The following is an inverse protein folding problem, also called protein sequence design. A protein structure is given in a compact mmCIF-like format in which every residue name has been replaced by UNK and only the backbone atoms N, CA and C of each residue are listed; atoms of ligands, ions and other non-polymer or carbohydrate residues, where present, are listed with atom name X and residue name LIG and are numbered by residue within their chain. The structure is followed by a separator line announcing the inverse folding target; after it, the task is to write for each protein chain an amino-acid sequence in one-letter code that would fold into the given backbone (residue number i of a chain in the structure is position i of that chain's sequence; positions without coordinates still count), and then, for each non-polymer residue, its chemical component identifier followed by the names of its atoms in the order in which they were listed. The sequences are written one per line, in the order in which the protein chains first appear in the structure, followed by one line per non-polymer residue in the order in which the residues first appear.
data_IF_926616591960
#
_entry.id   IF_926616591960
#
_cell.length_a   1.000
_cell.length_b   1.000
_cell.length_c   1.000
_cell.angle_alpha   90.00
_cell.angle_beta   90.00
_cell.angle_gamma   90.00
#
_symmetry.space_group_name_H-M   'P 1'
#
loop_
_entity.id
_entity.type
_entity.pdbx_description
1 polymer ?
#
# COMPACT_ATOMS: atom_id res chain seq x y z
N UNK A 1 17.00 11.66 44.92
CA UNK A 1 17.29 11.87 43.05
C UNK A 1 16.09 11.64 42.37
N UNK A 2 15.47 12.60 41.96
CA UNK A 2 14.27 12.33 40.62
C UNK A 2 14.28 13.44 39.51
N UNK A 3 15.01 13.03 38.73
CA UNK A 3 15.50 13.95 37.41
C UNK A 3 13.88 14.40 36.82
N UNK A 4 13.70 15.41 35.58
CA UNK A 4 12.83 15.99 35.33
C UNK A 4 12.13 15.37 34.41
N UNK A 5 10.97 15.49 34.55
CA UNK A 5 10.11 15.31 33.24
C UNK A 5 10.01 16.42 32.46
N UNK A 6 10.81 16.40 31.11
CA UNK A 6 10.90 17.38 30.19
C UNK A 6 9.91 17.44 29.66
N UNK A 7 8.64 17.98 29.66
CA UNK A 7 7.68 18.17 28.40
C UNK A 7 7.74 19.37 27.72
N UNK A 8 8.60 18.21 26.60
CA UNK A 8 9.06 19.19 25.41
C UNK A 8 8.75 17.93 24.29
N UNK A 9 7.94 17.90 23.34
CA UNK A 9 7.98 19.24 22.37
C UNK A 9 6.80 18.81 21.33
N UNK A 10 5.33 19.95 21.29
CA UNK A 10 4.26 20.22 20.47
C UNK A 10 5.10 20.66 19.46
N UNK A 11 5.56 20.32 18.55
CA UNK A 11 6.10 20.63 17.42
C UNK A 11 4.83 20.04 16.07
N UNK A 12 4.39 21.45 15.19
CA UNK A 12 3.23 21.03 14.81
C UNK A 12 4.09 20.65 13.25
N UNK A 13 3.16 19.25 12.92
CA UNK A 13 3.83 18.41 11.72
C UNK A 13 2.70 18.33 11.01
N UNK A 14 2.67 19.55 10.06
CA UNK A 14 1.72 19.28 9.10
C UNK A 14 1.29 18.24 8.63
N UNK A 15 -0.03 18.61 7.89
CA UNK A 15 -0.68 17.17 7.58
C UNK A 15 -0.02 16.43 6.61
N UNK A 16 1.02 16.64 5.88
CA UNK A 16 1.88 16.04 5.07
C UNK A 16 2.80 14.60 6.42
N UNK A 17 3.17 15.32 7.04
CA UNK A 17 4.07 14.67 7.95
C UNK A 17 3.04 13.37 9.07
N UNK A 18 1.53 13.85 9.60
CA UNK A 18 0.66 12.79 9.71
C UNK A 18 0.47 11.88 8.78
N UNK A 19 -0.06 11.91 7.48
CA UNK A 19 -0.09 11.09 6.48
C UNK A 19 0.87 10.10 6.50
N UNK A 20 2.17 10.36 6.78
CA UNK A 20 3.16 9.16 6.75
C UNK A 20 3.41 8.57 7.76
N UNK A 21 3.19 8.91 9.27
CA UNK A 21 2.94 7.88 10.48
C UNK A 21 1.89 7.47 10.20
N UNK A 22 0.47 7.58 9.64
CA UNK A 22 -0.60 6.86 9.22
C UNK A 22 -0.75 5.92 7.95
N UNK A 23 0.67 6.06 7.04
CA UNK A 23 1.10 5.01 6.22
C UNK A 23 1.20 3.90 6.22
N UNK A 24 1.04 3.22 7.25
CA UNK A 24 0.97 1.74 7.98
C UNK A 24 0.88 0.89 6.93
N UNK A 25 -0.30 0.95 5.90
CA UNK A 25 -1.34 -0.08 5.98
C UNK A 25 -1.23 0.06 4.48
N UNK A 26 -0.69 0.83 4.01
CA UNK A 26 -0.48 0.84 2.13
C UNK A 26 0.40 0.31 1.63
N UNK A 27 0.26 -0.46 0.28
CA UNK A 27 1.38 -1.80 -0.18
C UNK A 27 1.94 -0.50 -1.25
N UNK A 28 3.18 -0.60 -2.02
CA UNK A 28 3.61 -0.11 -3.06
C UNK A 28 3.66 -0.99 -4.03
N UNK A 29 2.54 -1.61 -5.04
CA UNK A 29 2.35 -2.29 -5.90
C UNK A 29 3.77 -2.44 -6.61
N UNK A 30 4.86 -1.31 -6.96
CA UNK A 30 6.37 -1.69 -7.69
C UNK A 30 7.09 -1.93 -7.02
N UNK A 31 6.79 -2.33 -5.58
CA UNK A 31 7.97 -3.33 -4.88
C UNK A 31 7.58 -4.17 -3.78
N UNK A 32 6.13 -4.11 -4.19
CA UNK A 32 5.22 -5.61 -3.58
C UNK A 32 5.55 -6.71 -3.12
N UNK A 33 6.11 -7.74 -2.64
CA UNK A 33 6.46 -9.17 -2.20
C UNK A 33 4.90 -9.93 -2.80
N UNK A 34 4.89 -11.54 -2.22
CA UNK A 34 3.86 -11.94 -3.02
C UNK A 34 3.25 -12.02 -1.04
N UNK A 35 3.91 -11.73 0.00
CA UNK A 35 3.35 -12.28 0.80
C UNK A 35 2.65 -10.91 1.75
N UNK A 36 3.41 -9.80 1.53
CA UNK A 36 2.64 -8.42 1.23
C UNK A 36 1.22 -7.81 0.58
N UNK A 37 1.51 -8.93 -0.53
CA UNK A 37 0.07 -8.46 -1.62
C UNK A 37 -0.84 -9.45 -0.83
N UNK A 38 -1.02 -10.76 -0.29
CA UNK A 38 -2.15 -11.91 0.30
C UNK A 38 -1.87 -11.01 1.43
N UNK A 39 -1.31 -10.19 2.26
CA UNK A 39 -1.92 -9.23 3.70
C UNK A 39 -3.17 -8.36 3.18
N UNK A 40 -3.30 -7.96 1.93
CA UNK A 40 -4.81 -7.07 1.49
C UNK A 40 -5.87 -8.19 1.90
N UNK A 41 -6.94 -7.51 2.50
CA UNK A 41 -8.06 -8.04 2.30
C UNK A 41 -8.83 -8.41 1.07
N UNK A 42 -8.98 -9.54 0.62
CA UNK A 42 -9.56 -10.08 -0.45
C UNK A 42 -8.83 -9.90 -1.08
N UNK A 43 -7.47 -9.99 -1.63
CA UNK A 43 -6.45 -10.63 -1.98
C UNK A 43 -5.87 -11.86 -2.12
N UNK A 44 -6.14 -13.14 -2.36
CA UNK A 44 -5.33 -14.34 -1.81
C UNK A 44 -4.07 -14.60 -3.02
N UNK A 45 -3.48 -15.55 -2.33
CA UNK A 45 -2.06 -16.42 -3.19
C UNK A 45 -2.23 -16.08 -4.68
N UNK A 46 -3.30 -16.29 -5.41
CA UNK A 46 -3.27 -16.52 -7.08
C UNK A 46 -3.72 -14.92 -7.22
N UNK A 47 -4.42 -14.14 -6.23
CA UNK A 47 -4.26 -13.01 -6.86
C UNK A 47 -3.26 -11.71 -7.05
N UNK A 48 -2.57 -12.41 -6.06
CA UNK A 48 -0.82 -12.18 -5.80
C UNK A 48 -0.06 -12.49 -6.69
N UNK A 49 0.17 -13.43 -7.31
CA UNK A 49 0.55 -14.36 -8.24
C UNK A 49 0.32 -13.21 -9.46
N UNK A 50 -1.06 -12.81 -9.84
CA UNK A 50 -0.96 -12.48 -11.16
C UNK A 50 -1.13 -11.24 -10.68
N UNK A 51 -1.05 -10.50 -9.86
CA UNK A 51 -0.16 -9.23 -9.87
C UNK A 51 0.97 -9.26 -10.28
N UNK A 52 2.00 -9.87 -9.58
CA UNK A 52 3.40 -10.31 -10.08
C UNK A 52 4.01 -10.69 -11.46
N UNK A 53 2.53 -11.38 -11.97
CA UNK A 53 2.81 -11.74 -13.11
C UNK A 53 2.74 -10.12 -14.14
N UNK A 54 1.58 -9.71 -13.90
CA UNK A 54 1.18 -8.73 -14.66
C UNK A 54 2.08 -7.63 -14.75
N UNK A 55 3.10 -7.29 -13.30
CA UNK A 55 3.97 -6.26 -13.35
C UNK A 55 5.13 -6.89 -14.15
N UNK A 56 5.32 -7.84 -14.40
CA UNK A 56 6.55 -8.44 -15.17
C UNK A 56 6.38 -8.42 -16.43
N UNK A 57 5.12 -8.47 -17.05
CA UNK A 57 4.60 -8.31 -18.28
C UNK A 57 4.69 -6.53 -18.52
N UNK A 58 4.14 -5.77 -18.00
CA UNK A 58 4.34 -4.49 -18.13
C UNK A 58 5.16 -3.80 -17.81
N UNK A 59 5.81 -3.93 -16.62
CA UNK A 59 7.15 -3.42 -16.24
C UNK A 59 6.80 -2.89 -14.79
N UNK A 60 6.40 -1.64 -14.78
CA UNK A 60 5.92 -1.10 -13.34
C UNK A 60 4.34 -0.31 -13.28
N UNK A 61 3.70 -0.62 -12.91
CA UNK A 61 2.56 -0.01 -12.44
C UNK A 61 2.91 1.28 -12.48
N UNK A 62 1.80 2.00 -13.51
CA UNK A 62 1.92 3.52 -13.32
C UNK A 62 0.87 4.07 -13.01
N UNK A 63 -0.61 3.96 -12.61
CA UNK A 63 -1.49 3.63 -11.76
C UNK A 63 -2.06 2.60 -10.96
N UNK A 64 -3.26 2.91 -10.02
CA UNK A 64 -3.70 1.88 -9.40
C UNK A 64 -4.52 0.95 -10.13
N UNK A 65 -5.28 1.78 -11.04
CA UNK A 65 -5.57 1.54 -11.97
C UNK A 65 -5.93 0.15 -12.75
N UNK A 66 -4.43 0.07 -13.33
CA UNK A 66 -4.13 -0.72 -13.83
C UNK A 66 -4.18 -2.40 -13.52
N UNK A 67 -4.38 -2.28 -11.75
CA UNK A 67 -5.27 -3.54 -11.45
C UNK A 67 -6.21 -4.33 -11.75
N UNK A 68 -7.16 -3.09 -12.85
CA UNK A 68 -8.37 -3.64 -13.42
C UNK A 68 -7.80 -4.80 -14.22
N UNK A 69 -6.76 -4.54 -14.97
CA UNK A 69 -6.39 -5.33 -16.15
C UNK A 69 -5.96 -6.42 -15.28
N UNK A 70 -5.21 -6.76 -14.22
CA UNK A 70 -5.01 -8.10 -13.78
C UNK A 70 -6.06 -9.20 -13.56
N UNK A 71 -5.86 -9.89 -14.08
CA UNK A 71 -7.23 -11.47 -14.27
C UNK A 71 -7.30 -11.56 -12.44
N UNK A 72 -8.03 -11.48 -11.99
CA UNK A 72 -9.14 -11.94 -10.82
C UNK A 72 -9.78 -11.36 -9.90
N UNK A 73 -8.79 -9.86 -10.35
CA UNK A 73 -9.60 -7.83 -10.13
C UNK A 73 -10.46 -7.66 -10.92
N UNK A 74 -12.02 -7.83 -10.43
CA UNK A 74 -12.91 -7.10 -11.05
C UNK A 74 -13.29 -5.95 -9.93
N UNK A 75 -13.81 -5.08 -10.34
CA UNK A 75 -14.12 -3.71 -9.83
C UNK A 75 -14.51 -3.61 -8.65
N UNK A 76 -15.76 -4.94 -8.67
CA UNK A 76 -15.93 -5.53 -6.62
C UNK A 76 -14.51 -5.89 -5.96
N UNK A 77 -13.76 -6.26 -6.33
CA UNK A 77 -12.97 -6.17 -5.72
C UNK A 77 -11.63 -5.41 -5.61
N UNK A 78 -11.84 -4.50 -7.02
CA UNK A 78 -10.79 -3.44 -6.86
C UNK A 78 -10.76 -2.45 -5.96
N UNK A 79 -12.36 -2.02 -5.67
CA UNK A 79 -13.41 -0.91 -4.56
C UNK A 79 -12.76 -1.26 -3.54
N UNK A 80 -12.70 -2.62 -2.88
CA UNK A 80 -11.81 -3.10 -1.61
C UNK A 80 -10.61 -2.77 -1.44
N UNK A 81 -9.69 -3.14 -2.80
CA UNK A 81 -8.10 -2.90 -2.30
C UNK A 81 -7.58 -1.76 -2.72
N UNK A 82 -7.98 -1.00 -3.17
CA UNK A 82 -7.60 0.64 -3.85
C UNK A 82 -6.61 1.16 -2.89
N UNK A 83 -7.60 1.36 -1.43
CA UNK A 83 -7.31 1.74 -0.04
C UNK A 83 -6.09 1.51 0.12
N UNK A 84 -6.00 0.22 0.00
CA UNK A 84 -4.64 -0.25 0.73
C UNK A 84 -3.44 -0.50 -0.14
N UNK A 85 -3.51 0.12 -1.46
CA UNK A 85 -2.19 -0.11 -2.12
C UNK A 85 -1.53 1.32 -2.82
N UNK A 86 -0.30 1.69 -3.64
CA UNK A 86 -0.31 2.81 -3.93
C UNK A 86 0.94 2.42 -4.97
N UNK A 87 0.63 3.60 -5.64
CA UNK A 87 1.96 3.10 -7.01
C UNK A 87 3.14 4.92 -6.54
N UNK A 88 4.13 4.47 -6.33
CA UNK A 88 5.22 5.32 -6.41
C UNK A 88 5.89 6.08 -8.00
N UNK A 89 5.65 7.34 -7.94
CA UNK A 89 6.07 8.18 -9.51
C UNK A 89 7.62 7.89 -9.54
#
# INVERSE_FOLDING_TARGET
DLKPTSVSERTIKTDSQIKSVLKTKSINLNSATMDQLTMIPGIGPKTALNILEYRKEVGRFSSINQLLEVKGIANSKFEKIKNFVYVQR
#
